data_IF_276106626173
#
_entry.id   IF_276106626173
#
_cell.length_a   1.000
_cell.length_b   1.000
_cell.length_c   1.000
_cell.angle_alpha   90.00
_cell.angle_beta   90.00
_cell.angle_gamma   90.00
#
_symmetry.space_group_name_H-M   'P 1'
#
loop_
_entity.id
_entity.type
_entity.pdbx_description
1 polymer ?
#
# COMPACT_ATOMS: atom_id res chain seq x y z
N UNK A 1 16.34 14.99 0.98
CA UNK A 1 15.07 15.25 0.87
C UNK A 1 14.37 14.95 -0.39
N UNK A 2 12.70 14.77 -0.19
CA UNK A 2 12.08 15.25 -1.33
C UNK A 2 10.81 15.96 -1.09
N UNK A 3 10.41 16.81 -1.99
CA UNK A 3 9.37 17.67 -2.19
C UNK A 3 8.40 17.03 -2.22
N UNK A 4 7.05 17.97 -2.22
CA UNK A 4 5.69 17.19 -2.02
C UNK A 4 5.62 17.39 -3.70
N UNK A 5 6.57 18.59 -4.43
CA UNK A 5 6.38 18.65 -5.71
C UNK A 5 7.10 17.82 -6.63
N UNK A 6 8.00 17.17 -6.17
CA UNK A 6 9.03 15.89 -6.71
C UNK A 6 10.58 16.47 -6.72
N UNK A 7 10.68 17.45 -6.03
CA UNK A 7 12.21 18.24 -6.30
C UNK A 7 13.28 17.91 -4.81
N UNK A 8 14.10 17.44 -5.29
CA UNK A 8 15.33 16.52 -4.60
C UNK A 8 16.03 17.93 -3.77
N UNK A 9 16.82 17.75 -2.52
CA UNK A 9 17.64 18.57 -1.98
C UNK A 9 18.63 17.60 -1.09
N UNK A 10 19.90 18.11 -1.26
CA UNK A 10 20.83 17.59 -0.34
C UNK A 10 20.40 18.25 0.86
N UNK A 11 20.41 17.32 2.56
CA UNK A 11 20.57 18.02 3.00
C UNK A 11 21.54 17.29 4.31
N UNK A 12 22.05 18.04 4.95
CA UNK A 12 23.42 17.77 5.46
C UNK A 12 22.90 17.38 7.31
N UNK A 13 21.90 16.99 7.70
CA UNK A 13 21.38 16.51 8.70
C UNK A 13 20.19 15.63 8.62
N UNK A 14 19.37 14.65 9.29
CA UNK A 14 18.03 14.03 8.94
C UNK A 14 17.06 15.40 9.62
N UNK A 15 16.14 15.09 8.29
CA UNK A 15 15.14 16.07 8.02
C UNK A 15 14.27 16.02 9.18
N UNK A 16 13.95 17.06 9.20
CA UNK A 16 12.89 17.30 10.84
C UNK A 16 11.70 17.92 9.91
N UNK A 17 11.53 19.15 10.53
CA UNK A 17 9.95 19.63 9.96
C UNK A 17 10.30 20.97 8.66
N UNK A 18 11.10 21.44 8.71
CA UNK A 18 12.17 22.14 7.59
C UNK A 18 13.20 21.49 6.69
N UNK A 19 12.80 21.79 5.48
CA UNK A 19 13.46 20.96 4.38
C UNK A 19 14.43 22.24 3.78
N UNK A 20 15.67 22.20 3.48
CA UNK A 20 16.66 23.19 3.37
C UNK A 20 16.94 22.82 1.64
N UNK A 21 16.59 24.12 0.95
CA UNK A 21 16.47 24.09 -0.27
C UNK A 21 17.56 24.20 -1.48
N UNK A 22 18.44 25.00 -0.10
CA UNK A 22 19.68 25.76 -0.79
C UNK A 22 20.56 24.56 -1.65
N UNK A 23 20.44 22.92 -1.75
CA UNK A 23 21.20 22.29 -2.56
C UNK A 23 20.71 21.59 -3.31
N UNK A 24 19.58 21.87 -4.46
CA UNK A 24 18.53 21.07 -5.50
C UNK A 24 19.50 19.72 -6.05
N UNK A 25 19.15 18.84 -5.92
CA UNK A 25 19.67 17.41 -6.45
C UNK A 25 18.96 17.13 -8.05
N UNK A 26 19.63 16.67 -8.86
CA UNK A 26 19.31 16.50 -9.90
C UNK A 26 20.25 14.74 -10.28
N UNK A 27 18.80 14.08 -10.71
CA UNK A 27 19.43 13.14 -11.22
C UNK A 27 19.58 12.82 -13.06
N UNK A 28 20.75 12.37 -13.38
CA UNK A 28 20.78 12.05 -14.49
C UNK A 28 21.54 10.81 -15.10
N UNK A 29 20.49 10.16 -16.48
CA UNK A 29 20.65 8.95 -16.75
C UNK A 29 22.01 8.83 -17.25
N UNK A 30 22.46 7.52 -16.85
CA UNK A 30 23.66 6.88 -16.82
C UNK A 30 24.85 7.16 -15.97
N UNK A 31 24.69 8.49 -14.98
CA UNK A 31 25.24 9.36 -14.21
C UNK A 31 25.97 9.31 -13.21
N UNK A 32 24.56 9.11 -12.52
CA UNK A 32 24.16 9.41 -10.90
C UNK A 32 23.18 10.67 -10.54
N UNK A 33 23.90 11.05 -9.46
CA UNK A 33 22.89 12.44 -8.66
C UNK A 33 24.03 13.36 -8.76
N UNK A 34 23.43 14.62 -9.11
CA UNK A 34 24.19 15.62 -8.97
C UNK A 34 23.97 17.00 -8.34
N UNK A 35 24.70 17.74 -7.42
CA UNK A 35 23.80 18.91 -7.22
C UNK A 35 24.77 20.43 -8.12
N UNK A 36 24.54 21.15 -8.57
CA UNK A 36 25.35 22.05 -9.67
C UNK A 36 25.70 20.76 -10.80
N UNK A 37 27.42 20.89 -11.14
CA UNK A 37 28.39 20.23 -12.22
C UNK A 37 28.90 19.17 -10.91
N UNK A 38 28.79 19.14 -9.70
CA UNK A 38 29.38 18.28 -8.98
C UNK A 38 28.38 16.47 -8.55
N UNK A 39 29.19 15.81 -9.38
CA UNK A 39 28.86 14.35 -8.70
C UNK A 39 28.77 14.44 -7.40
N UNK A 40 27.32 13.73 -7.46
CA UNK A 40 27.34 12.78 -5.81
C UNK A 40 28.20 11.77 -5.41
N UNK A 41 28.66 11.58 -4.55
CA UNK A 41 29.32 9.79 -3.90
C UNK A 41 28.06 9.04 -3.21
N UNK A 42 27.47 8.46 -4.31
CA UNK A 42 26.02 7.13 -4.06
C UNK A 42 26.68 5.92 -4.72
N UNK A 43 26.57 4.90 -3.39
CA UNK A 43 26.57 3.93 -3.38
C UNK A 43 25.20 3.03 -3.69
N UNK A 44 24.95 3.33 -2.82
CA UNK A 44 23.39 3.09 -2.88
C UNK A 44 22.19 3.72 -2.42
N UNK A 45 21.04 3.53 -3.01
CA UNK A 45 19.81 4.46 -2.57
C UNK A 45 18.90 3.41 -1.54
N UNK A 46 18.71 3.95 -0.31
CA UNK A 46 17.62 3.37 0.57
C UNK A 46 16.48 4.35 0.69
N UNK A 47 15.51 3.83 -0.12
CA UNK A 47 14.04 5.01 -0.03
C UNK A 47 13.48 4.43 1.32
N UNK A 48 12.92 5.76 2.13
CA UNK A 48 11.83 5.74 3.21
C UNK A 48 10.75 6.90 2.79
N UNK A 49 10.58 7.01 1.48
CA UNK A 49 9.77 7.72 0.82
C UNK A 49 7.96 6.46 0.82
N UNK A 50 7.04 7.07 1.14
CA UNK A 50 5.72 6.05 1.05
C UNK A 50 4.25 6.79 -0.22
N UNK A 51 3.98 5.97 -0.73
CA UNK A 51 2.67 5.99 -1.38
C UNK A 51 3.22 6.69 -2.92
N UNK A 52 2.71 7.51 -3.49
CA UNK A 52 2.99 7.96 -4.82
C UNK A 52 3.90 8.54 -4.89
N UNK A 53 5.02 7.95 -6.16
CA UNK A 53 6.45 8.55 -6.41
C UNK A 53 7.34 8.19 -5.57
N UNK A 54 6.84 6.82 -4.65
CA UNK A 54 8.03 6.85 -4.07
C UNK A 54 7.52 4.73 -3.83
N UNK A 55 6.81 4.61 -3.63
CA UNK A 55 6.52 2.80 -3.54
C UNK A 55 5.61 2.38 -4.83
N UNK A 56 5.32 3.22 -6.22
CA UNK A 56 5.15 3.05 -7.33
C UNK A 56 5.95 2.65 -8.66
N UNK A 57 7.44 2.32 -8.17
CA UNK A 57 7.86 2.52 -9.67
C UNK A 57 8.41 3.75 -10.27
N UNK A 58 7.82 4.31 -9.85
CA UNK A 58 8.88 6.19 -10.74
C UNK A 58 10.18 6.14 -9.43
N UNK A 59 10.44 6.11 -8.57
CA UNK A 59 11.55 6.50 -7.89
C UNK A 59 12.49 4.94 -8.30
N UNK A 60 12.23 3.95 -8.11
CA UNK A 60 12.74 3.26 -8.56
C UNK A 60 13.62 2.89 -10.33
N UNK A 61 12.84 3.20 -11.12
CA UNK A 61 13.21 3.41 -12.41
C UNK A 61 13.94 4.61 -12.88
N UNK A 62 13.96 5.73 -11.77
CA UNK A 62 14.43 7.06 -11.78
C UNK A 62 16.01 6.18 -11.29
N UNK A 63 16.15 5.61 -10.29
CA UNK A 63 17.56 5.09 -10.01
C UNK A 63 17.93 4.17 -11.04
N UNK A 64 17.42 2.99 -11.26
CA UNK A 64 17.28 2.49 -12.25
C UNK A 64 17.65 3.34 -13.82
N UNK A 65 17.94 4.63 -14.15
CA UNK A 65 17.83 5.26 -15.20
C UNK A 65 19.42 6.10 -14.81
N UNK A 66 19.32 6.39 -13.66
CA UNK A 66 20.44 7.20 -13.10
C UNK A 66 21.98 6.14 -12.95
N UNK A 67 21.66 4.41 -12.80
CA UNK A 67 22.67 3.45 -12.70
C UNK A 67 23.00 3.53 -10.49
N UNK A 68 21.98 3.90 -10.38
CA UNK A 68 22.05 4.09 -8.61
C UNK A 68 21.08 2.63 -8.59
N UNK A 69 21.72 1.92 -7.60
CA UNK A 69 21.43 0.46 -6.90
C UNK A 69 20.27 1.19 -5.78
N UNK A 70 19.34 0.30 -5.90
CA UNK A 70 18.13 0.93 -4.77
C UNK A 70 17.94 -0.66 -3.76
N UNK A 71 17.99 0.14 -2.58
CA UNK A 71 17.50 -1.04 -1.57
C UNK A 71 16.09 -1.30 -2.00
N UNK A 72 15.43 -2.66 -2.17
CA UNK A 72 14.00 -2.66 -1.88
C UNK A 72 13.21 -3.32 -3.06
N UNK A 73 11.94 -3.22 -3.55
CA UNK A 73 11.64 -3.79 -4.85
C UNK A 73 12.47 -3.34 -6.03
N UNK A 74 12.09 -3.97 -7.28
CA UNK A 74 12.23 -3.12 -9.08
C UNK A 74 11.09 -2.22 -9.31
N UNK A 75 10.92 -1.82 -10.37
CA UNK A 75 10.09 -0.68 -10.81
C UNK A 75 8.55 -1.94 -10.96
N UNK A 76 8.84 -3.11 -11.50
CA UNK A 76 7.69 -3.74 -12.13
C UNK A 76 7.22 -4.02 -10.76
N UNK A 77 8.09 -5.00 -9.81
CA UNK A 77 6.67 -5.45 -8.65
C UNK A 77 6.58 -4.40 -7.70
N UNK A 78 7.10 -2.98 -7.44
CA UNK A 78 6.23 -1.88 -6.87
C UNK A 78 5.17 -1.10 -7.93
N UNK A 79 5.95 -1.06 -9.16
CA UNK A 79 4.30 -0.26 -9.76
C UNK A 79 3.06 -1.20 -9.56
N UNK A 80 3.44 -2.77 -9.77
CA UNK A 80 2.51 -3.86 -9.80
C UNK A 80 1.48 -3.97 -8.25
N UNK A 81 2.70 -4.19 -7.40
CA UNK A 81 2.30 -3.50 -5.84
C UNK A 81 1.31 -2.33 -5.51
N UNK A 82 1.65 -1.15 -5.92
CA UNK A 82 0.67 0.32 -6.07
C UNK A 82 -0.82 -0.13 -6.65
N UNK A 83 -0.74 -0.92 -7.84
CA UNK A 83 -2.23 -1.49 -8.47
C UNK A 83 -2.79 -2.66 -7.69
N UNK A 84 -3.72 -1.95 -6.36
CA UNK A 84 -4.17 -2.85 -5.68
C UNK A 84 -4.76 -4.00 -6.10
N UNK A 85 -5.55 -3.90 -7.15
CA UNK A 85 -6.32 -5.01 -7.89
C UNK A 85 -5.42 -5.76 -8.95
N UNK A 86 -4.95 -5.14 -9.89
CA UNK A 86 -3.77 -5.82 -10.58
C UNK A 86 -2.78 -6.80 -10.18
N UNK A 87 -2.62 -6.44 -8.83
CA UNK A 87 -1.95 -6.99 -7.82
C UNK A 87 -2.79 -8.55 -7.34
N UNK A 88 -3.38 -7.91 -6.53
CA UNK A 88 -5.54 -8.91 -6.27
C UNK A 88 -4.88 -10.02 -7.86
N UNK A 89 -5.19 -9.79 -8.86
CA UNK A 89 -5.24 -10.62 -10.14
C UNK A 89 -4.07 -11.70 -9.66
N UNK A 90 -2.73 -11.26 -9.75
CA UNK A 90 -1.87 -12.15 -9.64
C UNK A 90 -1.53 -12.78 -8.31
N UNK A 91 -2.16 -12.55 -7.37
CA UNK A 91 -2.15 -13.20 -5.49
C UNK A 91 -3.53 -14.50 -6.33
N UNK A 92 -4.55 -13.95 -6.68
CA UNK A 92 -5.51 -14.78 -6.91
C UNK A 92 -5.39 -16.40 -7.68
N UNK A 93 -4.21 -16.24 -8.72
CA UNK A 93 -3.83 -16.56 -9.91
C UNK A 93 -2.54 -17.89 -9.11
N UNK A 94 -2.44 -17.46 -7.77
CA UNK A 94 -0.97 -18.41 -6.94
C UNK A 94 -1.82 -19.03 -6.08
N UNK A 95 -3.27 -18.53 -5.80
CA UNK A 95 -4.18 -19.15 -4.93
C UNK A 95 -4.34 -18.62 -3.40
N UNK A 96 -3.66 -17.19 -3.65
CA UNK A 96 -3.53 -16.70 -2.48
C UNK A 96 -5.18 -15.77 -2.63
N UNK A 97 -5.77 -15.91 -1.28
CA UNK A 97 -7.04 -15.45 -1.22
C UNK A 97 -6.81 -14.06 -0.94
N UNK A 98 -7.92 -13.29 -1.65
CA UNK A 98 -8.05 -11.52 -1.63
C UNK A 98 -9.38 -11.34 -1.21
N UNK A 99 -9.00 -9.89 -0.83
CA UNK A 99 -10.59 -9.31 -0.54
C UNK A 99 -11.62 -9.38 -1.77
N UNK A 100 -12.95 -10.08 -1.35
CA UNK A 100 -14.01 -9.59 -2.74
C UNK A 100 -13.94 -8.28 -3.09
N UNK A 101 -13.84 -8.14 -4.29
CA UNK A 101 -13.90 -6.69 -5.37
C UNK A 101 -14.49 -6.51 -6.38
N UNK A 102 -15.23 -5.59 -6.38
CA UNK A 102 -15.48 -5.12 -7.69
C UNK A 102 -15.00 -3.72 -7.63
N UNK A 103 -14.41 -3.41 -9.45
CA UNK A 103 -13.84 -2.25 -10.22
C UNK A 103 -14.51 -1.58 -10.73
N UNK A 104 -14.72 -0.13 -10.41
CA UNK A 104 -15.54 0.82 -10.73
C UNK A 104 -14.30 1.88 -11.59
N UNK A 105 -14.57 1.21 -13.16
CA UNK A 105 -13.76 2.09 -14.34
C UNK A 105 -14.10 3.86 -14.38
N UNK A 106 -13.09 4.50 -15.01
CA UNK A 106 -13.30 6.30 -14.72
C UNK A 106 -14.84 6.69 -14.85
N UNK A 107 -15.71 6.36 -16.17
CA UNK A 107 -16.30 6.48 -16.36
C UNK A 107 -18.01 6.45 -15.54
N UNK A 108 -17.63 4.96 -14.97
CA UNK A 108 -18.78 4.90 -13.60
C UNK A 108 -18.39 5.35 -12.25
N UNK A 109 -17.08 5.93 -11.98
CA UNK A 109 -16.49 6.62 -10.90
C UNK A 109 -17.74 8.33 -11.31
N UNK A 110 -17.37 8.62 -12.18
CA UNK A 110 -17.77 10.20 -12.86
C UNK A 110 -19.14 10.21 -12.53
N UNK A 111 -20.13 9.44 -13.69
CA UNK A 111 -21.37 9.73 -14.30
C UNK A 111 -22.09 8.11 -14.12
N UNK A 112 -21.33 7.27 -13.16
CA UNK A 112 -22.10 6.04 -13.09
C UNK A 112 -23.50 5.64 -13.11
N UNK A 113 -24.29 4.79 -13.65
CA UNK A 113 -25.56 4.33 -12.91
C UNK A 113 -25.69 3.95 -11.34
N UNK A 114 -25.54 4.69 -10.45
CA UNK A 114 -24.87 4.87 -9.22
C UNK A 114 -25.92 3.71 -8.62
N UNK A 115 -27.38 3.93 -9.16
CA UNK A 115 -28.34 2.70 -8.23
C UNK A 115 -27.82 1.20 -8.90
N UNK A 116 -27.76 1.17 -10.34
CA UNK A 116 -27.31 0.08 -10.49
C UNK A 116 -26.18 -0.65 -9.93
N UNK A 117 -25.07 -0.02 -9.90
CA UNK A 117 -23.76 -0.60 -9.21
C UNK A 117 -24.00 -0.49 -7.88
N UNK A 118 -25.04 0.21 -6.83
CA UNK A 118 -24.60 -0.22 -5.76
C UNK A 118 -25.61 -1.72 -5.86
N UNK A 119 -26.33 -2.01 -6.38
CA UNK A 119 -27.50 -3.06 -6.48
C UNK A 119 -26.04 -4.34 -6.62
N UNK A 120 -25.83 -4.16 -7.87
CA UNK A 120 -24.39 -4.78 -8.26
C UNK A 120 -23.81 -5.29 -7.08
N UNK A 121 -23.13 -4.30 -6.75
CA UNK A 121 -22.09 -4.19 -5.31
C UNK A 121 -22.93 -5.41 -4.44
N UNK A 122 -24.14 -4.86 -3.55
CA UNK A 122 -24.89 -5.37 -2.39
C UNK A 122 -24.91 -6.66 -3.31
N UNK A 123 -25.44 -7.24 -4.25
CA UNK A 123 -25.48 -8.57 -4.89
C UNK A 123 -24.12 -9.60 -4.49
N UNK A 124 -22.99 -9.08 -4.76
CA UNK A 124 -21.91 -10.01 -4.88
C UNK A 124 -21.34 -9.70 -3.84
N UNK A 125 -21.42 -8.42 -2.91
CA UNK A 125 -20.55 -8.43 -1.54
C UNK A 125 -21.27 -8.22 -0.38
N UNK A 126 -22.30 -8.58 -0.68
CA UNK A 126 -23.10 -7.93 0.82
C UNK A 126 -23.45 -6.63 0.61
N UNK A 127 -24.14 -6.48 2.60
CA UNK A 127 -24.97 -5.34 2.58
C UNK A 127 -23.81 -4.21 2.68
N UNK A 128 -22.69 -4.98 3.60
CA UNK A 128 -21.56 -3.80 4.11
C UNK A 128 -20.69 -3.30 3.20
N UNK A 129 -19.96 -2.36 3.06
CA UNK A 129 -19.56 -1.91 1.54
C UNK A 129 -18.36 -1.49 2.40
N UNK A 130 -17.14 -1.44 1.54
CA UNK A 130 -15.36 -0.85 1.64
C UNK A 130 -15.06 -0.15 0.48
N UNK A 131 -15.08 1.26 0.36
CA UNK A 131 -14.83 1.56 -0.91
C UNK A 131 -13.53 2.65 -0.62
N UNK A 132 -12.40 2.31 -1.92
CA UNK A 132 -11.13 2.88 -1.93
C UNK A 132 -10.65 3.28 -2.84
N UNK A 133 -9.54 4.75 -3.59
CA UNK A 133 -8.86 4.41 -4.48
C UNK A 133 -8.15 2.90 -4.93
N UNK A 134 -7.65 2.72 -5.96
CA UNK A 134 -7.23 1.59 -6.46
C UNK A 134 -5.85 1.95 -5.91
N UNK A 135 -4.97 2.88 -6.58
CA UNK A 135 -3.65 3.42 -6.04
C UNK A 135 -3.30 4.18 -5.59
N UNK A 136 -4.12 4.74 -4.27
CA UNK A 136 -3.60 5.00 -3.11
C UNK A 136 -3.30 4.25 -1.66
N UNK A 137 -2.11 4.87 -0.99
CA UNK A 137 -1.97 4.27 0.49
C UNK A 137 -2.69 5.56 1.43
N UNK A 138 -2.07 4.67 2.33
CA UNK A 138 -2.18 5.59 4.12
C UNK A 138 -3.70 6.00 4.26
N UNK A 139 -4.83 5.13 3.57
CA UNK A 139 -6.43 4.96 3.95
C UNK A 139 -6.88 6.36 3.15
N UNK A 140 -5.84 6.72 2.22
CA UNK A 140 -6.67 8.15 1.90
C UNK A 140 -7.73 7.88 1.06
N UNK A 141 -8.90 8.90 1.05
CA UNK A 141 -10.36 8.53 0.25
C UNK A 141 -11.03 7.36 0.49
N UNK A 142 -10.94 6.71 1.68
CA UNK A 142 -11.32 5.19 1.97
C UNK A 142 -12.38 5.93 3.00
N UNK A 143 -13.89 4.42 2.58
CA UNK A 143 -15.05 4.64 3.48
C UNK A 143 -15.61 3.37 3.55
N UNK A 144 -16.12 3.56 4.93
CA UNK A 144 -16.76 2.03 5.33
C UNK A 144 -18.39 2.21 5.43
N UNK A 145 -19.14 1.24 4.98
CA UNK A 145 -21.00 1.78 4.50
C UNK A 145 -21.14 0.74 4.60
N UNK A 146 -22.13 1.09 6.50
CA UNK A 146 -22.42 -0.10 7.15
C UNK A 146 -23.80 -0.38 6.81
N UNK A 147 -24.77 -1.03 5.68
CA UNK A 147 -26.14 -0.90 5.16
C UNK A 147 -26.11 -0.03 4.75
N UNK A 148 -25.27 0.23 3.08
CA UNK A 148 -25.49 1.04 2.03
C UNK A 148 -26.36 1.58 1.28
N UNK A 149 -26.53 2.94 1.24
CA UNK A 149 -27.79 3.28 0.91
C UNK A 149 -27.36 4.18 -0.35
N UNK A 150 -28.25 4.45 -1.79
CA UNK A 150 -27.64 5.06 -2.88
C UNK A 150 -27.03 6.65 -2.23
N UNK A 151 -27.12 7.25 -1.53
CA UNK A 151 -26.44 8.86 -1.52
C UNK A 151 -24.99 8.21 -0.44
N UNK A 152 -24.87 7.46 0.45
CA UNK A 152 -23.61 7.20 0.96
C UNK A 152 -22.57 6.14 0.11
N UNK A 153 -23.33 5.38 -0.65
CA UNK A 153 -22.56 4.74 -1.87
C UNK A 153 -21.77 5.94 -2.81
N UNK A 154 -23.04 6.92 -3.46
CA UNK A 154 -22.13 7.84 -4.32
C UNK A 154 -21.50 8.16 -3.84
N UNK A 155 -21.21 9.04 -2.29
CA UNK A 155 -20.52 9.94 -2.01
C UNK A 155 -18.86 8.91 -1.98
N UNK A 156 -19.34 8.21 -1.48
CA UNK A 156 -18.24 7.42 -1.05
C UNK A 156 -17.15 7.03 -2.36
N UNK A 157 -17.67 6.58 -3.59
CA UNK A 157 -17.25 6.54 -4.56
C UNK A 157 -16.82 8.05 -5.45
N UNK A 158 -17.31 9.10 -5.11
CA UNK A 158 -17.04 10.08 -5.93
C UNK A 158 -16.18 10.31 -4.72
N UNK A 159 -15.36 10.52 -3.45
CA UNK A 159 -14.38 10.40 -2.96
C UNK A 159 -12.74 10.12 -3.03
N UNK A 160 -13.44 8.43 -3.40
CA UNK A 160 -12.40 7.69 -3.95
C UNK A 160 -11.62 8.23 -5.35
N UNK A 161 -12.82 8.65 -6.29
CA UNK A 161 -12.45 9.47 -7.22
C UNK A 161 -11.82 10.59 -7.31
N UNK A 162 -11.76 11.15 -6.17
CA UNK A 162 -10.73 12.48 -6.54
C UNK A 162 -9.16 12.23 -6.64
N UNK A 163 -8.93 10.77 -6.22
CA UNK A 163 -7.41 10.01 -5.83
C UNK A 163 -7.29 9.43 -7.00
N UNK A 164 -7.89 8.27 -7.33
CA UNK A 164 -7.51 7.78 -8.20
C UNK A 164 -9.19 7.23 -9.54
N UNK A 165 -8.49 7.58 -10.44
CA UNK A 165 -9.75 7.28 -11.71
C UNK A 165 -10.24 5.48 -11.77
N UNK A 166 -9.63 4.92 -11.22
CA UNK A 166 -10.31 3.43 -10.61
C UNK A 166 -10.78 3.35 -9.11
N UNK A 167 -11.87 3.09 -8.95
CA UNK A 167 -12.35 2.64 -7.46
C UNK A 167 -12.87 1.71 -7.40
N UNK A 168 -12.08 0.99 -5.96
CA UNK A 168 -12.23 -0.18 -5.71
C UNK A 168 -13.45 -0.36 -4.60
N UNK A 169 -14.78 -1.59 -4.61
CA UNK A 169 -15.66 -1.41 -4.42
C UNK A 169 -15.58 -3.03 -3.16
N UNK A 170 -15.32 -3.21 -2.23
CA UNK A 170 -14.63 -4.47 -1.46
C UNK A 170 -15.64 -4.92 -0.49
N UNK A 171 -16.17 -5.85 0.02
CA UNK A 171 -16.25 -6.33 0.98
C UNK A 171 -16.44 -5.93 2.34
N UNK A 172 -17.01 -5.52 2.79
CA UNK A 172 -16.55 -5.12 4.27
C UNK A 172 -16.25 -6.18 5.48
N UNK A 173 -14.78 -6.78 5.72
CA UNK A 173 -14.88 -7.26 6.56
C UNK A 173 -14.74 -7.37 7.85
N UNK A 174 -15.84 -7.72 8.80
CA UNK A 174 -16.03 -7.70 9.97
C UNK A 174 -16.27 -9.29 10.90
N UNK A 175 -15.27 -9.33 12.18
CA UNK A 175 -14.38 -8.64 12.77
C UNK A 175 -13.33 -8.20 11.93
N UNK A 176 -12.73 -7.67 12.53
CA UNK A 176 -11.40 -7.09 11.02
C UNK A 176 -10.26 -7.17 12.48
N UNK A 177 -9.29 -8.04 11.92
CA UNK A 177 -7.87 -7.66 12.33
C UNK A 177 -6.91 -7.95 11.52
N UNK A 178 -6.26 -6.16 11.18
CA UNK A 178 -5.05 -6.20 10.81
C UNK A 178 -3.91 -6.97 10.84
N UNK A 179 -2.51 -7.41 10.42
CA UNK A 179 -1.91 -8.14 10.02
C UNK A 179 -0.73 -8.00 9.64
N UNK A 180 0.23 -7.98 9.71
CA UNK A 180 1.72 -6.98 8.80
C UNK A 180 2.47 -8.72 8.52
N UNK A 181 3.57 -8.10 7.73
CA UNK A 181 4.57 -9.32 7.51
C UNK A 181 5.14 -8.47 6.91
N UNK A 182 6.96 -8.79 6.62
CA UNK A 182 7.85 -8.26 6.14
C UNK A 182 8.44 -9.47 5.60
N UNK A 183 8.98 -9.03 4.44
CA UNK A 183 9.75 -9.95 3.38
C UNK A 183 11.19 -9.82 2.75
N UNK A 184 11.75 -10.65 3.57
CA UNK A 184 13.38 -9.66 3.14
C UNK A 184 14.31 -11.08 1.99
N UNK A 185 14.57 -10.67 1.08
CA UNK A 185 15.70 -11.77 0.49
C UNK A 185 17.25 -11.31 0.80
N UNK A 186 17.89 -12.23 1.23
CA UNK A 186 19.24 -12.14 2.06
C UNK A 186 19.54 -13.08 0.68
N UNK A 187 21.40 -12.73 0.94
CA UNK A 187 21.95 -13.30 -0.41
C UNK A 187 22.30 -14.86 0.07
N UNK A 188 22.70 -14.64 1.28
CA UNK A 188 22.66 -16.22 2.19
C UNK A 188 21.84 -17.19 2.94
N UNK A 189 20.48 -16.35 2.93
CA UNK A 189 19.51 -17.20 3.41
C UNK A 189 18.39 -17.67 2.36
N UNK A 190 18.21 -16.74 0.89
CA UNK A 190 17.07 -16.59 0.22
C UNK A 190 15.84 -15.81 1.02
N UNK A 191 14.92 -16.19 0.98
CA UNK A 191 13.72 -15.16 1.11
C UNK A 191 13.61 -16.04 2.79
N UNK A 192 13.58 -14.47 3.85
CA UNK A 192 13.06 -15.09 5.19
C UNK A 192 11.99 -14.05 5.28
N UNK A 193 11.07 -14.43 5.92
CA UNK A 193 9.41 -13.93 5.95
C UNK A 193 9.75 -13.69 7.74
N UNK A 194 9.14 -12.66 7.90
CA UNK A 194 8.98 -12.17 9.41
C UNK A 194 7.79 -11.60 9.68
N UNK A 195 7.41 -11.71 10.92
CA UNK A 195 6.06 -11.68 12.01
C UNK A 195 5.25 -12.83 11.73
N UNK A 196 4.23 -13.29 11.91
CA UNK A 196 3.07 -12.30 11.64
C UNK A 196 3.20 -11.08 12.81
N UNK A 197 2.61 -9.58 12.59
CA UNK A 197 2.90 -8.72 13.79
C UNK A 197 1.22 -8.14 13.65
N UNK A 198 0.13 -8.02 15.09
CA UNK A 198 -0.86 -7.61 14.59
C UNK A 198 -1.02 -6.21 15.09
N UNK A 199 -1.31 -5.52 13.81
CA UNK A 199 -1.90 -3.93 14.17
C UNK A 199 -2.79 -3.28 15.31
N UNK A 200 -2.36 -3.07 16.22
CA UNK A 200 -3.11 -2.47 17.68
C UNK A 200 -3.36 -1.25 17.13
N UNK A 201 -4.64 -0.55 17.29
CA UNK A 201 -4.98 0.43 17.30
C UNK A 201 -6.28 1.21 18.03
N UNK A 202 -6.15 1.60 19.29
CA UNK A 202 -6.96 1.96 20.35
C UNK A 202 -8.16 2.77 19.89
N UNK A 203 -7.78 3.33 18.94
CA UNK A 203 -9.09 4.32 18.37
C UNK A 203 -9.47 3.69 17.20
N UNK A 204 -9.38 1.93 16.95
CA UNK A 204 -10.32 1.58 16.26
C UNK A 204 -11.70 1.10 16.45
N UNK A 205 -11.76 0.72 17.59
CA UNK A 205 -13.39 0.67 18.02
C UNK A 205 -14.19 1.85 17.42
N UNK A 206 -13.28 2.83 16.85
CA UNK A 206 -14.94 4.16 16.58
C UNK A 206 -14.63 3.91 15.08
N UNK A 207 -13.94 3.13 14.41
CA UNK A 207 -13.82 4.05 13.03
C UNK A 207 -13.75 2.11 12.18
N UNK A 208 -13.63 1.23 12.48
CA UNK A 208 -13.39 0.05 12.14
C UNK A 208 -12.47 -0.34 11.20
N UNK A 209 -11.21 0.62 11.03
CA UNK A 209 -10.07 0.48 10.35
C UNK A 209 -9.05 1.46 10.68
N UNK A 210 -7.75 1.37 10.54
CA UNK A 210 -6.91 2.04 10.66
C UNK A 210 -6.59 3.58 9.84
N UNK A 211 -7.33 4.48 10.10
CA UNK A 211 -7.32 6.01 9.24
C UNK A 211 -5.92 6.06 9.68
N UNK A 212 -5.75 7.50 8.23
CA UNK A 212 -4.83 8.08 7.87
C UNK A 212 -4.78 8.71 9.39
N UNK A 213 -5.58 8.99 10.22
CA UNK A 213 -5.23 10.27 11.43
C UNK A 213 -4.47 9.77 12.59
N UNK A 214 -5.14 7.91 12.55
CA UNK A 214 -4.31 6.80 13.71
C UNK A 214 -2.92 6.97 13.11
N UNK A 215 -2.79 6.98 12.13
CA UNK A 215 -1.29 6.29 11.42
C UNK A 215 -0.14 7.63 11.31
N UNK A 216 -0.71 8.98 11.25
CA UNK A 216 0.38 9.66 11.73
C UNK A 216 -0.09 10.82 12.50
N UNK A 217 -1.40 11.10 13.67
CA UNK A 217 -1.54 11.62 14.33
C UNK A 217 -1.13 11.41 15.90
N UNK A 218 -1.01 12.49 16.38
CA UNK A 218 -0.49 12.46 18.05
C UNK A 218 -1.06 12.06 19.05
N UNK A 219 -2.46 11.16 19.00
CA UNK A 219 -2.98 10.34 19.89
C UNK A 219 -2.64 9.20 19.91
N UNK A 220 -2.20 8.53 21.09
CA UNK A 220 -2.06 6.36 21.12
C UNK A 220 -1.62 6.21 20.03
N UNK A 221 -0.73 6.52 19.04
CA UNK A 221 -0.19 5.85 17.90
C UNK A 221 -0.34 4.38 17.33
N UNK A 222 -1.15 3.52 17.11
CA UNK A 222 -1.08 2.72 16.34
C UNK A 222 0.22 1.71 16.32
N UNK A 223 0.38 0.77 17.38
CA UNK A 223 1.58 0.13 16.89
C UNK A 223 1.65 -1.44 16.65
N UNK A 224 2.56 -2.33 16.41
CA UNK A 224 2.52 -3.84 16.05
C UNK A 224 3.08 -4.58 17.27
N UNK A 225 2.06 -5.29 17.37
CA UNK A 225 2.35 -6.44 18.81
C UNK A 225 3.20 -7.19 17.77
N UNK A 226 4.30 -7.89 18.42
CA UNK A 226 4.75 -9.44 18.05
C UNK A 226 5.10 -9.74 19.48
N UNK A 227 4.56 -10.99 19.37
CA UNK A 227 4.01 -12.21 18.34
C UNK A 227 2.62 -11.54 18.75
N UNK A 228 2.04 -11.89 17.41
CA UNK A 228 0.49 -11.50 16.84
C UNK A 228 -0.70 -11.85 17.97
N UNK A 229 -0.11 -13.07 18.61
CA UNK A 229 -1.11 -13.93 19.67
C UNK A 229 -2.28 -14.47 18.69
N UNK A 230 -1.71 -14.72 17.31
CA UNK A 230 -3.17 -15.57 16.66
C UNK A 230 -2.76 -16.75 16.53
N UNK A 231 -3.75 -17.51 16.31
CA UNK A 231 -3.49 -19.28 16.28
C UNK A 231 -2.32 -19.66 15.01
N UNK A 232 -1.55 -20.83 15.57
CA UNK A 232 -0.36 -21.02 14.99
C UNK A 232 -0.62 -21.23 13.74
N UNK A 233 -1.88 -22.27 13.08
CA UNK A 233 -2.51 -22.32 11.87
C UNK A 233 -2.43 -21.26 11.00
N UNK A 234 -3.19 -20.17 11.66
CA UNK A 234 -3.14 -18.67 10.87
C UNK A 234 -2.04 -18.27 10.43
N UNK A 235 -0.90 -17.70 11.74
CA UNK A 235 0.35 -17.42 11.26
C UNK A 235 1.17 -18.25 10.30
N UNK A 236 1.09 -19.60 10.43
CA UNK A 236 1.96 -20.27 9.49
C UNK A 236 1.26 -20.18 7.81
N UNK A 237 0.04 -19.89 7.94
CA UNK A 237 -0.69 -19.65 6.74
C UNK A 237 -0.38 -18.20 6.14
N UNK A 238 -0.58 -17.17 6.94
CA UNK A 238 0.08 -15.85 6.35
C UNK A 238 1.31 -15.73 6.14
N UNK A 239 2.49 -16.48 6.45
CA UNK A 239 3.81 -16.44 6.33
C UNK A 239 4.21 -17.44 5.16
N UNK A 240 2.95 -18.01 4.62
CA UNK A 240 3.73 -18.85 3.23
C UNK A 240 2.45 -17.85 2.25
N UNK A 241 1.83 -17.33 2.43
CA UNK A 241 1.38 -16.24 1.81
C UNK A 241 1.83 -15.48 1.06
N UNK A 242 2.12 -14.58 2.28
CA UNK A 242 3.55 -13.47 2.12
C UNK A 242 4.87 -14.15 1.25
N UNK A 243 5.39 -15.43 1.23
CA UNK A 243 6.35 -15.62 0.98
C UNK A 243 5.79 -15.63 -1.13
N UNK A 244 4.54 -16.47 -1.18
CA UNK A 244 4.06 -16.77 -2.41
C UNK A 244 4.02 -15.37 -2.93
N UNK A 245 3.10 -14.44 -2.73
CA UNK A 245 2.71 -13.30 -3.15
C UNK A 245 4.24 -12.14 -2.96
N UNK A 246 5.19 -12.36 -2.54
CA UNK A 246 6.64 -11.85 -3.18
C UNK A 246 6.67 -12.31 -4.34
N UNK A 247 6.94 -13.89 -4.22
CA UNK A 247 7.43 -14.30 -5.43
C UNK A 247 6.68 -13.81 -6.64
N UNK A 248 5.44 -14.14 -6.73
CA UNK A 248 4.04 -14.04 -7.32
C UNK A 248 4.46 -12.75 -8.54
N UNK A 249 4.53 -11.53 -7.69
CA UNK A 249 4.53 -9.94 -8.37
C UNK A 249 6.58 -10.08 -8.67
N UNK A 250 7.36 -11.14 -8.39
CA UNK A 250 8.70 -11.32 -8.80
C UNK A 250 9.72 -9.74 -8.12
N UNK A 251 8.69 -9.75 -6.77
CA UNK A 251 9.21 -8.83 -5.80
C UNK A 251 10.81 -8.99 -4.97
N UNK A 252 11.52 -8.30 -5.30
CA UNK A 252 13.16 -8.15 -4.74
C UNK A 252 13.42 -7.05 -3.55
N UNK A 253 14.71 -7.67 -3.25
CA UNK A 253 15.30 -6.85 -1.93
C UNK A 253 14.18 -7.12 -0.28
N UNK A 254 12.99 -6.37 -0.24
CA UNK A 254 12.40 -6.49 0.84
C UNK A 254 10.84 -5.53 0.83
N UNK A 255 10.07 -6.40 0.96
CA UNK A 255 8.06 -5.63 1.20
C UNK A 255 7.94 -6.18 2.58
N UNK A 256 6.68 -5.15 3.06
CA UNK A 256 6.01 -5.28 3.79
C UNK A 256 4.44 -5.83 3.15
N UNK A 257 4.13 -6.68 3.92
CA UNK A 257 2.99 -7.88 3.24
C UNK A 257 1.66 -7.63 4.15
N UNK A 258 0.45 -6.79 4.21
CA UNK A 258 -0.71 -6.55 4.63
C UNK A 258 -2.07 -8.21 4.50
N UNK A 259 -1.98 -8.22 5.73
CA UNK A 259 -3.38 -9.47 5.53
C UNK A 259 -3.95 -8.87 6.57
N UNK A 260 -5.56 -8.64 5.83
CA UNK A 260 -6.59 -9.19 7.04
C UNK A 260 -7.07 -10.10 7.53
N UNK A 261 -7.33 -10.46 8.21
CA UNK A 261 -7.99 -12.05 9.68
C UNK A 261 -9.55 -11.77 9.77
N UNK A 262 -10.00 -12.52 9.85
CA UNK A 262 -11.62 -12.51 10.03
C UNK A 262 -12.06 -14.12 10.67
N UNK A 263 -11.67 -14.61 12.10
CA UNK A 263 -11.42 -15.57 12.20
C UNK A 263 -11.11 -16.43 12.17
N UNK A 264 -11.05 -17.62 11.26
CA UNK A 264 -10.11 -18.29 9.78
C UNK A 264 -9.58 -18.02 8.92
N UNK A 265 -10.90 -17.18 8.33
CA UNK A 265 -9.86 -16.75 6.86
C UNK A 265 -9.36 -15.28 6.68
N UNK A 266 -8.21 -15.76 5.78
CA UNK A 266 -7.24 -14.78 5.51
C UNK A 266 -7.46 -14.18 4.07
N UNK A 267 -6.99 -12.90 4.16
CA UNK A 267 -7.24 -12.37 3.21
C UNK A 267 -5.86 -11.04 2.55
N UNK A 268 -5.50 -11.68 1.67
CA UNK A 268 -4.08 -10.61 1.43
C UNK A 268 -4.75 -8.91 1.45
N UNK A 269 -3.93 -8.06 1.37
CA UNK A 269 -4.53 -7.08 1.18
C UNK A 269 -3.67 -5.94 0.02
N UNK A 270 -2.78 -5.42 0.55
CA UNK A 270 -1.47 -5.48 0.01
C UNK A 270 -0.34 -5.48 0.35
#
# INVERSE_FOLDING_TARGET
AITLEGRWYLQQQEVSKHISTDKPVFAAAGLGLFVGDAKLAVDAVFATTHGYGGEDGNLQGLCMLARLPLCGCDTVSSALGMHKHQASVVFESEHIPTVPTLVLAKEQVQDGPFDQLLVQSQSKLGPDLFVKPENCGSSVGVSTLAKSNLQSFQDAVKLAGLYSERVLVQQLIHPLLEVETAVLQTFDRGLVVAGPGLVVDPAKENVGYLSYAHKYGQVDAAHIRVPSGLEKSIELSILEYARKAFLAIKADGYARIDFFVSGDRIYLNE
#
